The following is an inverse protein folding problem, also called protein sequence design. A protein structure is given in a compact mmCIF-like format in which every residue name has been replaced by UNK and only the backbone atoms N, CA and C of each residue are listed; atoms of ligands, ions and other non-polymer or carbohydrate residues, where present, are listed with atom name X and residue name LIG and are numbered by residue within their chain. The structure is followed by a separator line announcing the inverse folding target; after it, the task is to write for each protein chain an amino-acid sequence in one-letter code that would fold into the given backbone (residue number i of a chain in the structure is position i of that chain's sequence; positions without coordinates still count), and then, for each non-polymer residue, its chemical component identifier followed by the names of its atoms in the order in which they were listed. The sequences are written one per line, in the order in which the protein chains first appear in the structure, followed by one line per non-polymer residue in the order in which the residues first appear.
data_IF_899579757175
#
_entry.id   IF_899579757175
#
_cell.length_a   1.000
_cell.length_b   1.000
_cell.length_c   1.000
_cell.angle_alpha   90.00
_cell.angle_beta   90.00
_cell.angle_gamma   90.00
#
_symmetry.space_group_name_H-M   'P 1'
#
loop_
_entity.id
_entity.type
_entity.pdbx_description
1 polymer ?
#
# COMPACT_ATOMS: atom_id res chain seq x y z
N UNK A 1 12.48 23.17 6.37
CA UNK A 1 12.60 22.11 5.99
C UNK A 1 11.85 20.86 7.13
N UNK A 2 11.06 20.91 7.78
CA UNK A 2 10.50 20.38 9.24
C UNK A 2 10.39 19.46 8.76
N UNK A 3 11.15 18.39 9.77
CA UNK A 3 10.84 16.82 9.52
C UNK A 3 10.14 16.19 10.16
N UNK A 4 8.31 16.74 10.49
CA UNK A 4 7.62 16.29 11.22
C UNK A 4 7.93 14.87 11.43
N UNK A 5 8.22 14.80 12.54
CA UNK A 5 7.80 13.16 13.17
C UNK A 5 6.71 12.80 13.54
N UNK A 6 5.88 12.24 12.96
CA UNK A 6 4.37 11.82 13.13
C UNK A 6 5.06 10.38 13.54
N UNK A 7 4.39 9.99 14.92
CA UNK A 7 4.68 8.77 15.21
C UNK A 7 3.98 7.15 14.48
N UNK A 8 4.39 6.86 13.51
CA UNK A 8 4.05 5.98 12.33
C UNK A 8 4.32 4.35 13.50
N UNK A 9 3.50 4.11 14.78
CA UNK A 9 3.85 2.74 15.06
C UNK A 9 2.80 1.82 14.24
N UNK A 10 2.77 1.63 12.77
CA UNK A 10 2.40 0.89 12.19
C UNK A 10 3.83 -0.25 11.87
N UNK A 11 2.73 -1.63 12.80
CA UNK A 11 3.84 -2.41 12.95
C UNK A 11 4.90 -2.71 11.75
N UNK A 12 6.32 -2.60 11.81
CA UNK A 12 7.12 -2.92 10.77
C UNK A 12 6.95 -4.13 10.52
N UNK A 13 6.30 -4.59 8.71
CA UNK A 13 6.34 -5.86 8.65
C UNK A 13 7.14 -6.89 9.17
N UNK A 14 6.82 -8.07 9.43
CA UNK A 14 8.28 -9.12 10.36
C UNK A 14 9.65 -9.18 9.97
N UNK A 15 9.08 -9.30 8.03
CA UNK A 15 10.24 -8.96 7.22
C UNK A 15 11.01 -8.23 7.11
N UNK A 16 10.81 -6.79 7.21
CA UNK A 16 11.33 -5.75 7.33
C UNK A 16 12.92 -6.06 8.47
N UNK A 17 12.25 -5.94 9.33
CA UNK A 17 13.35 -6.33 10.66
C UNK A 17 14.64 -7.88 10.38
N UNK A 18 14.02 -8.93 9.42
CA UNK A 18 15.68 -9.54 8.93
C UNK A 18 16.19 -8.92 7.95
N UNK A 19 15.23 -7.96 7.44
CA UNK A 19 16.13 -7.17 6.13
C UNK A 19 17.18 -6.24 6.43
N UNK A 20 16.57 -5.55 7.72
CA UNK A 20 17.21 -3.99 8.58
C UNK A 20 18.20 -5.05 9.21
N UNK A 21 18.28 -6.09 9.36
CA UNK A 21 19.72 -7.03 10.28
C UNK A 21 20.45 -7.54 9.65
N UNK A 22 19.90 -7.88 7.91
CA UNK A 22 21.09 -8.23 7.03
C UNK A 22 21.76 -6.92 6.39
N UNK A 23 21.30 -6.01 6.40
CA UNK A 23 21.98 -5.11 6.31
C UNK A 23 22.87 -4.23 6.83
N UNK A 24 23.07 -4.77 8.23
CA UNK A 24 23.76 -3.99 9.24
C UNK A 24 23.28 -2.55 9.50
N UNK A 25 21.91 -2.42 9.31
CA UNK A 25 21.14 -0.63 9.61
C UNK A 25 20.54 -0.49 10.69
N UNK A 26 20.64 0.41 10.81
CA UNK A 26 19.82 0.51 12.23
C UNK A 26 18.84 1.72 12.23
N UNK A 27 18.17 2.22 11.48
CA UNK A 27 17.65 3.49 11.01
C UNK A 27 16.52 3.23 9.80
N UNK A 28 17.25 3.05 9.38
CA UNK A 28 16.46 3.51 7.24
C UNK A 28 16.78 2.71 6.10
N UNK A 29 15.59 2.41 5.72
CA UNK A 29 16.36 1.31 4.56
C UNK A 29 14.80 2.76 3.05
N UNK A 30 15.49 2.43 1.74
CA UNK A 30 15.15 2.64 0.85
C UNK A 30 14.23 1.97 0.00
N UNK A 31 12.95 1.20 -0.24
CA UNK A 31 11.81 0.20 -0.65
C UNK A 31 12.02 0.69 -2.15
N UNK A 32 12.47 0.07 -2.94
CA UNK A 32 11.36 0.46 -4.21
C UNK A 32 10.76 -0.56 -4.42
N UNK A 33 9.67 -0.62 -4.82
CA UNK A 33 8.75 -1.41 -5.41
C UNK A 33 8.03 -1.31 -7.02
N UNK A 34 8.58 -2.91 -7.54
CA UNK A 34 7.92 -2.75 -8.73
C UNK A 34 7.41 -4.06 -8.89
N UNK A 35 6.25 -3.30 -9.85
CA UNK A 35 5.29 -4.03 -10.31
C UNK A 35 5.12 -4.26 -11.88
N UNK A 36 5.10 -5.65 -12.30
CA UNK A 36 5.43 -6.00 -13.89
C UNK A 36 4.24 -5.92 -14.03
N UNK A 37 4.21 -5.23 -14.99
CA UNK A 37 2.75 -4.70 -16.24
C UNK A 37 2.39 -6.01 -17.28
N UNK A 38 2.72 -6.80 -17.67
CA UNK A 38 2.29 -8.22 -18.25
C UNK A 38 2.51 -8.92 -17.06
N UNK A 39 0.51 -9.43 -17.13
CA UNK A 39 0.08 -10.98 -16.57
C UNK A 39 1.51 -12.04 -16.70
N UNK A 40 1.97 -12.24 -18.01
CA UNK A 40 3.10 -12.77 -18.09
C UNK A 40 4.11 -12.62 -17.53
N UNK A 41 4.66 -13.53 -16.66
CA UNK A 41 5.51 -13.62 -15.55
C UNK A 41 7.34 -13.05 -15.97
N UNK A 42 8.25 -12.86 -15.08
CA UNK A 42 9.13 -13.09 -15.72
C UNK A 42 9.78 -13.91 -16.49
N UNK A 43 10.23 -14.10 -17.94
CA UNK A 43 11.08 -15.26 -18.14
C UNK A 43 12.69 -15.39 -17.59
N UNK A 44 12.82 -16.40 -16.76
CA UNK A 44 13.75 -16.81 -16.50
C UNK A 44 15.02 -17.62 -17.45
N UNK A 45 15.89 -16.94 -17.75
CA UNK A 45 16.59 -18.46 -18.97
C UNK A 45 17.84 -18.36 -18.10
N UNK A 46 18.19 -19.66 -18.76
CA UNK A 46 19.52 -20.56 -18.28
C UNK A 46 20.12 -20.87 -19.59
N UNK A 47 21.76 -21.05 -19.72
CA UNK A 47 22.71 -22.23 -20.34
C UNK A 47 21.51 -22.95 -20.84
N UNK A 48 21.53 -23.74 -22.60
CA UNK A 48 20.76 -24.92 -22.89
C UNK A 48 21.04 -26.03 -22.19
N UNK A 49 22.28 -26.35 -22.02
CA UNK A 49 23.42 -27.12 -21.55
C UNK A 49 22.78 -27.51 -19.67
N UNK A 50 22.35 -25.68 -18.79
CA UNK A 50 22.31 -25.99 -17.72
C UNK A 50 21.17 -26.95 -16.77
N UNK A 51 21.72 -27.79 -16.17
CA UNK A 51 20.43 -29.00 -15.41
C UNK A 51 20.93 -28.23 -13.51
N UNK A 52 19.76 -28.33 -13.01
CA UNK A 52 19.69 -27.47 -11.85
C UNK A 52 19.90 -28.68 -10.89
N UNK A 53 20.23 -30.02 -11.58
CA UNK A 53 20.80 -31.07 -9.98
C UNK A 53 21.89 -30.68 -10.81
N UNK A 54 22.81 -30.15 -11.15
CA UNK A 54 24.28 -30.06 -11.19
C UNK A 54 24.82 -28.85 -10.65
N UNK A 55 23.51 -27.72 -9.76
CA UNK A 55 24.01 -26.70 -9.53
C UNK A 55 24.82 -26.88 -7.36
N UNK A 56 26.21 -26.65 -6.88
CA UNK A 56 26.35 -27.55 -6.41
C UNK A 56 25.62 -26.79 -4.90
N UNK A 57 25.39 -27.19 -3.94
CA UNK A 57 24.57 -26.78 -2.97
C UNK A 57 25.57 -25.76 -2.15
N UNK A 58 24.85 -24.89 -1.37
CA UNK A 58 25.38 -23.48 -0.77
C UNK A 58 25.13 -22.22 -1.53
N UNK A 59 25.50 -21.43 -1.56
CA UNK A 59 25.38 -19.73 -2.45
C UNK A 59 24.88 -20.09 -3.30
N UNK A 60 25.88 -20.80 -4.10
CA UNK A 60 25.17 -20.70 -6.09
C UNK A 60 23.61 -21.63 -6.24
N UNK A 61 23.73 -22.33 -5.37
CA UNK A 61 21.63 -23.21 -5.17
C UNK A 61 20.95 -21.74 -4.25
N UNK A 62 21.15 -21.41 -3.52
CA UNK A 62 20.73 -20.43 -3.12
C UNK A 62 20.32 -19.35 -4.07
N UNK A 63 21.29 -18.66 -4.75
CA UNK A 63 21.06 -17.76 -5.42
C UNK A 63 20.58 -17.99 -6.74
N UNK A 64 20.48 -19.81 -7.04
CA UNK A 64 19.24 -19.44 -8.42
C UNK A 64 18.19 -19.91 -7.59
N UNK A 65 17.99 -20.26 -6.58
CA UNK A 65 16.56 -20.33 -6.02
C UNK A 65 15.50 -19.03 -5.68
N UNK A 66 16.51 -18.17 -5.21
CA UNK A 66 15.97 -16.80 -5.19
C UNK A 66 16.10 -16.17 -6.76
N UNK A 67 16.24 -16.21 -7.66
CA UNK A 67 16.27 -15.69 -9.05
C UNK A 67 15.07 -16.17 -9.44
N UNK A 68 15.02 -17.72 -9.36
CA UNK A 68 13.54 -18.58 -10.04
C UNK A 68 12.49 -18.16 -8.80
N UNK A 69 12.85 -17.64 -7.65
CA UNK A 69 11.37 -17.01 -6.78
C UNK A 69 11.18 -15.65 -7.06
N UNK A 70 11.93 -14.86 -7.77
CA UNK A 70 12.23 -13.49 -7.94
C UNK A 70 11.34 -13.72 -9.50
N UNK A 71 11.40 -14.71 -10.38
CA UNK A 71 10.87 -14.76 -11.61
C UNK A 71 9.54 -15.32 -11.50
N UNK A 72 9.07 -15.49 -10.64
CA UNK A 72 7.39 -16.51 -9.99
C UNK A 72 6.83 -15.18 -9.61
N UNK A 73 7.36 -14.10 -9.38
CA UNK A 73 7.01 -13.15 -8.85
C UNK A 73 6.63 -11.72 -9.71
N UNK A 74 4.76 -11.69 -9.33
CA UNK A 74 4.47 -10.65 -10.03
C UNK A 74 4.64 -9.31 -9.85
N UNK A 75 5.25 -8.99 -8.12
CA UNK A 75 5.48 -8.06 -7.75
C UNK A 75 6.93 -8.59 -6.97
N UNK A 76 7.89 -7.37 -6.68
CA UNK A 76 9.27 -7.70 -6.15
C UNK A 76 9.10 -6.41 -5.57
N UNK A 77 10.17 -6.22 -4.25
CA UNK A 77 10.31 -4.96 -3.53
C UNK A 77 12.01 -5.02 -3.62
N UNK A 78 12.75 -4.43 -4.23
CA UNK A 78 14.33 -4.19 -3.37
C UNK A 78 14.73 -3.14 -2.64
N UNK A 79 15.49 -3.48 -1.66
CA UNK A 79 15.60 -3.10 0.09
C UNK A 79 16.96 -2.32 -0.39
N UNK A 80 17.55 -0.88 -0.28
CA UNK A 80 18.68 -0.56 -0.32
C UNK A 80 18.73 0.23 1.17
N UNK A 81 20.27 0.57 1.20
CA UNK A 81 20.47 1.31 2.42
C UNK A 81 19.90 3.26 1.88
N UNK A 82 19.78 3.94 2.76
CA UNK A 82 19.15 4.81 2.62
C UNK A 82 20.14 6.32 1.94
N UNK A 83 21.12 5.90 2.83
CA UNK A 83 22.44 6.53 1.51
C UNK A 83 23.13 6.30 0.68
N UNK A 84 22.73 5.31 -0.34
CA UNK A 84 22.90 4.26 -1.93
C UNK A 84 22.34 5.07 -3.07
N UNK A 85 21.30 5.55 -2.35
CA UNK A 85 20.39 6.16 -3.45
C UNK A 85 20.17 7.28 -3.41
N UNK A 86 20.74 8.25 -4.11
CA UNK A 86 20.66 10.01 -3.92
C UNK A 86 19.28 9.90 -4.75
N UNK A 87 18.49 11.26 -4.00
CA UNK A 87 17.75 11.93 -4.66
C UNK A 87 18.05 12.02 -6.10
N UNK A 88 18.89 12.80 -6.41
CA UNK A 88 19.10 13.13 -8.15
C UNK A 88 19.54 11.61 -8.99
N UNK A 89 19.64 10.45 -8.16
CA UNK A 89 19.56 9.21 -8.68
C UNK A 89 18.23 8.25 -9.57
N UNK A 90 17.23 8.90 -8.29
CA UNK A 90 15.94 8.48 -8.17
C UNK A 90 15.13 9.13 -9.60
N UNK A 91 15.70 10.49 -10.31
CA UNK A 91 15.32 11.14 -11.32
C UNK A 91 15.50 10.56 -12.34
N UNK A 92 16.54 9.80 -12.15
CA UNK A 92 17.20 9.42 -13.59
C UNK A 92 16.82 8.03 -13.46
N UNK A 93 16.19 6.87 -13.01
CA UNK A 93 15.24 5.70 -12.74
C UNK A 93 14.21 5.99 -13.24
N UNK A 94 13.23 7.13 -12.73
CA UNK A 94 12.31 7.45 -12.93
C UNK A 94 11.79 8.36 -14.63
N UNK A 95 13.14 8.83 -15.25
CA UNK A 95 12.82 9.05 -16.46
C UNK A 95 13.75 7.52 -17.62
N UNK A 96 14.52 6.86 -16.72
CA UNK A 96 14.23 5.38 -17.47
C UNK A 96 13.21 4.48 -17.42
N UNK A 97 12.38 4.54 -16.93
CA UNK A 97 10.85 3.77 -16.32
C UNK A 97 9.94 4.84 -17.47
N UNK A 98 9.90 6.23 -17.70
CA UNK A 98 8.87 6.69 -17.90
C UNK A 98 8.80 6.98 -19.36
N UNK A 99 9.41 7.03 -20.05
CA UNK A 99 9.12 6.79 -21.81
C UNK A 99 8.85 5.40 -21.99
N UNK A 100 7.83 5.46 -23.05
CA UNK A 100 7.52 4.22 -23.60
C UNK A 100 8.64 4.20 -24.32
N UNK A 101 9.28 2.94 -24.37
CA UNK A 101 10.35 2.40 -25.01
C UNK A 101 10.62 2.89 -26.59
N UNK A 102 11.10 3.77 -26.92
CA UNK A 102 11.16 3.95 -28.75
C UNK A 102 11.65 2.76 -29.49
N UNK A 103 10.62 2.86 -30.58
CA UNK A 103 10.92 1.37 -31.38
C UNK A 103 12.22 0.90 -31.23
N UNK A 104 13.38 1.65 -31.51
CA UNK A 104 14.73 1.32 -31.85
C UNK A 104 15.40 0.24 -30.38
N UNK A 105 15.01 1.36 -29.35
CA UNK A 105 15.17 0.07 -27.70
C UNK A 105 13.88 -1.30 -27.39
N UNK A 106 12.73 -0.95 -28.21
CA UNK A 106 12.11 -2.39 -28.26
C UNK A 106 12.63 -3.17 -29.43
N UNK A 107 13.28 -3.10 -30.19
CA UNK A 107 13.77 -3.91 -31.31
C UNK A 107 14.51 -4.56 -30.18
N UNK A 108 15.82 -3.60 -29.84
CA UNK A 108 16.79 -3.41 -28.74
C UNK A 108 16.56 -5.09 -28.21
N UNK A 109 15.26 -4.55 -27.38
CA UNK A 109 14.61 -5.08 -26.38
C UNK A 109 14.35 -7.02 -26.66
N UNK A 110 13.51 -6.88 -27.73
CA UNK A 110 12.89 -7.95 -28.67
C UNK A 110 14.10 -8.57 -29.41
N UNK A 111 15.30 -8.31 -29.69
CA UNK A 111 16.72 -9.16 -30.03
C UNK A 111 17.21 -9.90 -28.89
N UNK A 112 17.36 -9.19 -27.58
CA UNK A 112 17.25 -9.59 -26.30
C UNK A 112 16.72 -10.98 -25.52
N UNK A 113 15.03 -10.87 -26.06
CA UNK A 113 14.21 -11.85 -26.27
C UNK A 113 14.44 -12.99 -26.46
N UNK A 114 15.54 -12.75 -27.76
CA UNK A 114 15.97 -14.17 -28.37
C UNK A 114 16.66 -14.96 -27.59
N UNK A 115 16.00 -15.86 -26.71
CA UNK A 115 17.09 -16.17 -26.10
C UNK A 115 17.71 -17.14 -26.57
N UNK A 116 17.82 -17.70 -27.94
CA UNK A 116 18.95 -18.32 -28.29
C UNK A 116 19.77 -17.90 -29.00
N UNK A 117 20.49 -16.55 -28.58
CA UNK A 117 21.06 -15.59 -28.69
C UNK A 117 22.03 -15.05 -27.33
N UNK A 118 21.67 -15.56 -26.32
CA UNK A 118 22.11 -15.27 -25.04
C UNK A 118 23.40 -16.21 -24.69
N UNK A 119 24.36 -16.22 -23.57
CA UNK A 119 24.97 -16.83 -23.57
C UNK A 119 26.44 -17.15 -24.88
N UNK A 120 26.65 -15.63 -24.91
CA UNK A 120 27.80 -15.81 -26.75
C UNK A 120 27.29 -16.57 -27.21
N UNK A 121 26.29 -16.65 -27.75
CA UNK A 121 25.44 -17.28 -29.29
C UNK A 121 25.07 -19.12 -29.07
N UNK A 122 25.61 -19.77 -27.57
CA UNK A 122 25.23 -21.02 -27.21
C UNK A 122 24.06 -21.50 -27.40
N UNK A 123 23.39 -19.91 -27.05
CA UNK A 123 21.78 -19.98 -26.84
C UNK A 123 21.15 -20.49 -25.47
N UNK A 124 19.78 -20.13 -25.12
CA UNK A 124 19.45 -20.45 -23.93
C UNK A 124 18.51 -21.00 -24.19
N UNK A 125 17.37 -21.79 -22.83
CA UNK A 125 16.08 -22.26 -22.67
C UNK A 125 15.38 -21.15 -21.70
N UNK A 126 14.56 -20.94 -21.59
CA UNK A 126 13.45 -20.44 -20.12
C UNK A 126 13.35 -22.13 -19.59
N UNK A 127 14.17 -21.59 -18.30
CA UNK A 127 13.35 -21.98 -17.31
C UNK A 127 12.38 -22.20 -16.53
N UNK A 128 11.69 -23.20 -16.58
CA UNK A 128 10.21 -23.78 -15.65
C UNK A 128 10.83 -24.29 -14.30
N UNK A 129 10.19 -22.81 -13.72
CA UNK A 129 9.92 -23.17 -12.03
C UNK A 129 9.99 -24.78 -11.65
N UNK A 130 10.62 -25.43 -10.45
CA UNK A 130 10.22 -26.40 -10.18
C UNK A 130 9.20 -26.46 -9.31
N UNK A 131 7.85 -26.22 -9.44
CA UNK A 131 7.13 -26.46 -8.48
C UNK A 131 5.66 -26.20 -9.25
N UNK A 132 5.28 -25.75 -10.02
CA UNK A 132 4.35 -24.84 -11.35
C UNK A 132 4.29 -26.24 -12.23
N UNK A 133 4.14 -27.35 -11.97
CA UNK A 133 3.12 -28.55 -13.01
C UNK A 133 2.21 -28.62 -11.97
N UNK A 134 1.39 -27.55 -11.97
CA UNK A 134 -0.42 -27.72 -11.50
C UNK A 134 -0.95 -28.27 -12.80
N UNK A 135 -2.67 -28.88 -12.38
CA UNK A 135 -2.97 -29.15 -13.74
C UNK A 135 -3.41 -28.76 -14.74
N UNK A 136 -3.33 -29.26 -15.40
CA UNK A 136 -3.41 -28.63 -16.93
C UNK A 136 -4.89 -27.91 -17.13
N UNK A 137 -5.29 -27.01 -17.70
CA UNK A 137 -6.95 -26.28 -17.45
C UNK A 137 -7.75 -26.95 -18.43
N UNK A 138 -7.85 -27.95 -17.30
CA UNK A 138 -9.80 -28.42 -17.51
C UNK A 138 -10.17 -28.61 -16.16
N UNK A 139 -11.68 -28.06 -15.92
CA UNK A 139 -12.58 -28.31 -14.74
C UNK A 139 -12.28 -27.80 -13.61
N UNK A 140 -13.08 -26.71 -13.14
CA UNK A 140 -13.92 -26.69 -12.04
C UNK A 140 -13.54 -27.00 -10.50
N UNK A 141 -13.53 -26.12 -9.76
CA UNK A 141 -13.77 -26.02 -8.55
C UNK A 141 -13.47 -27.11 -6.99
N UNK A 142 -13.28 -26.10 -6.01
CA UNK A 142 -13.05 -26.18 -4.61
C UNK A 142 -11.92 -26.43 -3.79
N UNK A 143 -12.01 -25.60 -3.11
CA UNK A 143 -10.96 -24.97 -1.83
C UNK A 143 -11.08 -25.94 -0.84
N UNK A 144 -9.67 -26.55 -0.47
CA UNK A 144 -9.44 -26.87 1.03
C UNK A 144 -8.03 -26.55 0.81
N UNK A 145 -7.62 -26.57 2.46
CA UNK A 145 -6.22 -26.30 2.39
C UNK A 145 -4.99 -27.10 2.93
N UNK A 146 -3.76 -27.11 2.37
CA UNK A 146 -2.74 -28.44 2.71
C UNK A 146 -1.53 -27.51 3.74
N UNK A 147 -1.33 -28.10 4.71
CA UNK A 147 -0.08 -28.15 5.99
C UNK A 147 1.24 -27.08 5.79
N UNK A 148 1.91 -26.74 6.62
CA UNK A 148 2.92 -25.89 6.06
C UNK A 148 3.86 -27.16 6.58
N UNK A 149 4.93 -27.13 6.41
CA UNK A 149 6.39 -28.25 6.51
C UNK A 149 7.05 -26.86 6.86
N UNK A 150 7.83 -26.74 7.81
CA UNK A 150 9.17 -25.74 7.94
C UNK A 150 10.21 -25.84 7.29
N UNK A 151 10.47 -24.87 6.47
CA UNK A 151 12.14 -25.01 5.63
C UNK A 151 12.36 -23.04 5.97
N UNK A 152 13.67 -23.20 5.97
CA UNK A 152 14.08 -22.08 6.42
C UNK A 152 14.69 -21.31 5.52
N UNK A 153 14.53 -20.60 4.51
CA UNK A 153 15.51 -19.91 3.79
C UNK A 153 14.14 -18.80 2.67
N UNK A 154 14.20 -17.70 3.12
CA UNK A 154 13.11 -16.75 2.92
C UNK A 154 13.30 -16.45 1.06
N UNK A 155 12.67 -16.44 0.20
CA UNK A 155 11.60 -15.70 -0.28
C UNK A 155 10.26 -16.10 -0.42
N UNK A 156 10.02 -15.48 1.10
CA UNK A 156 8.22 -15.79 0.78
C UNK A 156 7.33 -15.39 -0.15
N UNK A 157 6.61 -16.34 -0.34
CA UNK A 157 5.50 -15.63 -1.32
C UNK A 157 4.50 -14.33 -0.83
N UNK A 158 4.55 -13.56 -1.33
CA UNK A 158 3.82 -12.34 -0.88
C UNK A 158 2.60 -12.02 -1.25
N UNK A 159 1.85 -11.48 0.18
CA UNK A 159 0.47 -11.43 0.58
C UNK A 159 -0.77 -11.60 -1.00
N UNK A 160 -1.57 -12.69 -0.86
CA UNK A 160 -2.72 -12.66 -1.90
C UNK A 160 -3.91 -12.57 -0.55
N UNK A 161 -4.04 -12.09 0.18
CA UNK A 161 -5.44 -11.69 0.56
C UNK A 161 -5.79 -10.22 0.48
N UNK A 162 -7.70 -10.51 0.34
CA UNK A 162 -8.16 -9.62 0.13
C UNK A 162 -8.61 -9.43 1.67
N UNK A 163 -8.22 -8.12 2.41
CA UNK A 163 -8.79 -7.10 3.50
C UNK A 163 -10.25 -7.25 3.39
N UNK A 164 -10.98 -8.11 4.05
CA UNK A 164 -12.67 -7.37 4.82
C UNK A 164 -12.38 -6.16 5.23
N UNK A 165 -13.24 -5.09 4.50
CA UNK A 165 -13.51 -3.71 5.13
C UNK A 165 -14.38 -4.19 6.35
N UNK A 166 -13.30 -4.41 7.60
CA UNK A 166 -13.82 -3.81 8.72
C UNK A 166 -14.05 -2.43 8.70
N UNK A 167 -15.71 -1.82 9.05
CA UNK A 167 -16.21 -0.32 8.82
C UNK A 167 -15.47 0.18 11.18
N UNK A 168 -14.94 1.46 10.55
CA UNK A 168 -14.55 1.65 12.10
C UNK A 168 -16.02 1.99 12.90
N UNK A 169 -15.07 2.03 14.20
CA UNK A 169 -16.50 1.95 15.53
C UNK A 169 -17.32 3.05 14.99
N UNK A 170 -18.37 3.47 15.75
CA UNK A 170 -19.39 4.46 15.66
C UNK A 170 -18.86 5.67 16.65
N UNK A 171 -19.03 6.91 16.10
CA UNK A 171 -18.55 7.95 17.05
C UNK A 171 -19.52 8.76 17.31
N UNK A 172 -19.78 8.46 18.70
CA UNK A 172 -21.14 9.52 18.72
C UNK A 172 -21.22 10.80 18.52
N UNK A 173 -22.04 11.32 18.09
CA UNK A 173 -22.18 12.59 17.85
C UNK A 173 -22.18 13.47 19.14
N UNK A 174 -20.96 14.37 19.45
CA UNK A 174 -21.28 15.60 20.59
C UNK A 174 -22.45 16.56 20.14
N UNK A 175 -22.97 16.71 20.77
CA UNK A 175 -24.20 17.92 20.39
C UNK A 175 -23.54 19.11 20.20
N UNK A 176 -23.73 19.73 19.51
CA UNK A 176 -23.09 21.22 19.40
C UNK A 176 -24.03 21.92 20.75
N UNK A 177 -23.00 22.62 20.84
CA UNK A 177 -23.30 23.95 21.98
C UNK A 177 -22.74 24.80 21.92
N UNK A 178 -23.51 26.08 21.24
CA UNK A 178 -23.11 27.53 21.08
C UNK A 178 -22.57 28.09 22.51
N UNK A 179 -22.00 28.59 22.35
CA UNK A 179 -21.09 30.35 23.03
C UNK A 179 -20.35 30.33 23.00
N UNK A 180 -20.58 31.96 22.14
CA UNK A 180 -19.39 33.11 21.74
C UNK A 180 -19.69 33.95 22.90
N UNK A 181 -18.24 34.72 23.48
CA UNK A 181 -18.28 36.00 24.33
C UNK A 181 -17.66 37.06 23.93
N UNK A 182 -17.64 37.97 23.31
CA UNK A 182 -17.55 39.43 22.92
C UNK A 182 -16.95 39.37 24.11
N UNK A 183 -15.79 40.42 23.93
CA UNK A 183 -15.13 41.28 24.50
C UNK A 183 -14.08 41.53 24.59
N UNK A 184 -14.03 43.00 24.39
CA UNK A 184 -13.07 43.47 24.57
C UNK A 184 -11.27 43.81 24.60
N UNK A 185 -10.45 44.11 23.11
CA UNK A 185 -9.21 44.87 22.81
C UNK A 185 -9.24 45.78 24.21
N UNK A 186 -8.09 45.70 25.24
CA UNK A 186 -6.96 47.01 25.15
C UNK A 186 -5.94 46.65 25.64
N UNK A 187 -4.61 47.36 25.47
CA UNK A 187 -3.75 47.38 26.08
C UNK A 187 -2.49 46.39 26.60
N UNK A 188 -1.05 46.71 26.12
CA UNK A 188 0.18 46.36 26.20
C UNK A 188 0.62 46.23 27.66
N UNK A 189 1.27 44.82 27.87
CA UNK A 189 3.24 45.06 28.38
C UNK A 189 3.78 44.04 28.61
N UNK A 190 4.59 43.94 27.96
CA UNK A 190 6.19 42.98 28.22
C UNK A 190 5.89 42.25 29.48
N UNK A 191 7.12 41.26 29.46
CA UNK A 191 8.09 40.37 30.04
C UNK A 191 7.31 38.77 30.26
N UNK A 192 8.67 38.33 29.90
CA UNK A 192 9.54 36.94 29.97
C UNK A 192 10.09 37.32 31.30
N UNK A 193 10.05 36.17 32.58
CA UNK A 193 11.04 34.83 32.32
C UNK A 193 10.66 33.63 32.94
N UNK A 194 11.36 32.59 32.34
CA UNK A 194 11.30 30.94 32.94
C UNK A 194 11.41 30.85 34.30
N UNK A 195 10.45 29.68 34.67
CA UNK A 195 10.84 28.36 35.11
C UNK A 195 10.65 27.11 35.14
N UNK A 196 11.80 26.61 34.92
CA UNK A 196 11.14 24.75 34.75
C UNK A 196 10.64 24.25 35.98
N UNK A 197 9.90 23.04 36.32
CA UNK A 197 9.70 21.74 37.19
C UNK A 197 8.98 21.06 36.35
N UNK A 198 9.21 19.90 35.81
CA UNK A 198 9.22 18.53 36.68
C UNK A 198 8.59 17.86 37.01
N UNK A 199 7.43 17.27 36.08
CA UNK A 199 6.85 16.44 36.07
C UNK A 199 6.58 15.02 35.39
N UNK A 200 7.17 13.74 36.70
CA UNK A 200 7.13 12.95 36.44
C UNK A 200 5.66 12.30 35.79
N UNK A 201 5.94 11.02 34.57
CA UNK A 201 4.74 10.83 33.86
C UNK A 201 4.22 9.73 35.00
N UNK A 202 2.77 9.03 35.53
CA UNK A 202 3.15 7.85 35.92
C UNK A 202 2.75 6.63 35.27
N UNK A 203 3.26 5.48 36.11
CA UNK A 203 3.90 4.13 35.92
C UNK A 203 2.48 3.12 35.22
N UNK A 204 2.39 2.42 34.30
CA UNK A 204 1.71 1.55 33.87
C UNK A 204 1.82 0.59 35.32
N UNK A 205 0.35 0.12 35.20
CA UNK A 205 -0.07 -1.04 35.93
C UNK A 205 -0.65 -2.15 35.47
N UNK A 206 0.20 -3.49 35.34
CA UNK A 206 -0.32 -4.80 34.80
C UNK A 206 -1.67 -4.97 35.54
N UNK A 207 -2.51 -5.63 34.83
CA UNK A 207 -3.36 -6.48 35.67
C UNK A 207 -3.86 -8.10 34.42
N UNK A 208 -3.18 -8.65 34.84
CA UNK A 208 -4.15 -9.82 34.63
C UNK A 208 -4.78 -9.87 33.62
N UNK A 209 -4.95 -11.55 32.81
CA UNK A 209 -5.31 -12.58 32.60
C UNK A 209 -6.61 -13.07 33.39
N UNK A 210 -7.70 -13.54 32.77
CA UNK A 210 -8.65 -14.37 33.01
C UNK A 210 -9.04 -15.35 31.85
N UNK A 211 -8.13 -16.65 31.72
CA UNK A 211 -8.71 -17.71 31.00
C UNK A 211 -10.54 -18.09 31.29
N UNK A 212 -10.85 -17.87 30.26
CA UNK A 212 -12.50 -18.40 30.48
C UNK A 212 -12.58 -19.65 29.11
N UNK A 213 -13.36 -20.23 29.53
CA UNK A 213 -13.49 -22.10 29.25
C UNK A 213 -14.90 -21.35 28.30
N UNK A 214 -14.49 -21.92 27.01
CA UNK A 214 -15.62 -22.90 26.10
C UNK A 214 -16.07 -24.14 26.79
N UNK A 215 -17.52 -23.80 26.66
CA UNK A 215 -18.24 -24.91 26.43
C UNK A 215 -19.61 -24.74 25.80
N UNK A 216 -19.70 -25.43 24.36
CA UNK A 216 -20.84 -26.00 23.75
C UNK A 216 -20.66 -26.62 22.73
N UNK A 217 -20.26 -27.98 22.71
CA UNK A 217 -20.18 -29.03 21.75
C UNK A 217 -21.49 -29.29 21.63
N UNK A 218 -22.16 -28.51 20.83
CA UNK A 218 -24.22 -29.28 20.38
C UNK A 218 -24.08 -30.04 18.63
N UNK A 219 -24.46 -30.81 18.44
CA UNK A 219 -24.08 -30.72 17.26
C UNK A 219 -25.28 -31.10 16.42
N UNK A 220 -25.05 -30.78 15.02
CA UNK A 220 -25.44 -31.45 14.15
C UNK A 220 -24.70 -31.88 12.31
N UNK A 221 -24.73 -32.81 12.38
CA UNK A 221 -24.45 -33.47 11.16
C UNK A 221 -25.60 -33.66 10.68
N UNK A 222 -25.28 -32.90 8.95
CA UNK A 222 -26.65 -33.25 8.50
C UNK A 222 -25.39 -33.01 6.96
N UNK A 223 -25.91 -35.02 6.14
CA UNK A 223 -24.85 -34.81 5.17
C UNK A 223 -26.01 -36.52 4.42
N UNK A 224 -26.73 -36.73 3.83
CA UNK A 224 -26.63 -36.46 2.27
C UNK A 224 -25.93 -37.85 2.14
N UNK A 225 -26.07 -38.66 2.20
CA UNK A 225 -25.52 -40.15 1.40
C UNK A 225 -26.33 -40.52 0.34
N UNK A 226 -26.55 -40.14 -1.02
CA UNK A 226 -27.31 -40.52 -2.30
C UNK A 226 -26.12 -41.22 -2.79
N UNK A 227 -26.47 -42.81 -2.54
CA UNK A 227 -25.93 -43.80 -3.76
C UNK A 227 -26.48 -44.89 -3.28
N UNK A 228 -27.25 -45.60 -4.78
CA UNK A 228 -27.17 -46.41 -5.85
C UNK A 228 -28.04 -47.72 -4.80
N UNK A 229 -29.46 -48.02 -5.51
CA UNK A 229 -29.74 -49.02 -5.01
C UNK A 229 -30.42 -49.79 -6.22
N UNK A 230 -29.23 -50.37 -6.99
CA UNK A 230 -30.36 -51.24 -8.21
C UNK A 230 -30.44 -52.92 -7.84
N UNK A 231 -31.01 -52.90 -7.26
CA UNK A 231 -30.95 -54.85 -6.96
C UNK A 231 -32.07 -55.34 -7.48
N UNK A 232 -31.33 -55.85 -8.72
CA UNK A 232 -31.95 -56.65 -9.72
C UNK A 232 -32.22 -58.14 -9.17
N UNK A 233 -33.17 -58.21 -8.76
CA UNK A 233 -33.28 -59.33 -8.03
C UNK A 233 -33.63 -60.22 -9.41
N UNK A 234 -33.17 -61.96 -9.25
CA UNK A 234 -33.35 -62.83 -10.60
C UNK A 234 -34.08 -63.48 -10.11
N UNK A 235 -35.45 -63.13 -11.76
CA UNK A 235 -36.83 -64.05 -11.16
C UNK A 235 -36.14 -65.78 -11.74
N UNK A 236 -36.69 -66.09 -10.50
CA UNK A 236 -36.62 -67.95 -9.99
C UNK A 236 -37.54 -68.42 -10.84
N UNK A 237 -37.97 -68.87 -12.35
CA UNK A 237 -38.46 -69.52 -13.09
C UNK A 237 -39.07 -71.01 -12.35
N UNK A 238 -39.73 -71.11 -11.67
CA UNK A 238 -40.17 -72.68 -11.91
C UNK A 238 -40.43 -73.95 -13.06
N UNK A 239 -40.45 -74.85 -13.31
CA UNK A 239 -40.02 -75.70 -14.40
C UNK A 239 -41.73 -76.16 -14.44
N UNK A 240 -42.10 -76.09 -15.81
CA UNK A 240 -43.38 -77.12 -16.15
C UNK A 240 -43.55 -78.38 -15.79
N UNK A 241 -44.43 -79.29 -15.17
CA UNK A 241 -44.60 -80.27 -14.81
C UNK A 241 -45.99 -80.70 -15.63
N UNK A 242 -45.76 -81.55 -16.63
CA UNK A 242 -47.03 -81.97 -17.62
C UNK A 242 -47.58 -83.50 -16.56
N UNK A 243 -49.25 -82.82 -16.66
CA UNK A 243 -49.55 -83.84 -16.15
C UNK A 243 -51.13 -83.92 -16.93
N UNK A 244 -51.51 -84.75 -17.92
CA UNK A 244 -52.59 -84.61 -18.54
C UNK A 244 -53.62 -85.56 -17.74
N UNK A 245 -54.37 -84.56 -17.05
CA UNK A 245 -55.76 -84.68 -16.56
C UNK A 245 -57.23 -84.53 -17.69
N UNK A 246 -57.70 -86.10 -18.32
CA UNK A 246 -58.63 -86.06 -18.95
C UNK A 246 -59.94 -85.71 -18.06
N UNK A 247 -60.98 -84.59 -18.43
CA UNK A 247 -61.63 -84.60 -17.19
C UNK A 247 -62.93 -83.67 -18.29
N UNK A 248 -63.80 -84.67 -18.88
CA UNK A 248 -65.40 -84.36 -19.60
C UNK A 248 -65.55 -83.27 -20.37
N UNK A 249 -66.20 -83.20 -21.03
CA UNK A 249 -66.63 -82.29 -22.06
C UNK A 249 -68.10 -82.19 -20.93
N UNK A 250 -68.33 -80.89 -21.28
CA UNK A 250 -69.29 -80.08 -20.65
C UNK A 250 -70.04 -79.23 -21.67
N UNK A 251 -70.53 -79.14 -22.99
CA UNK A 251 -70.55 -78.49 -24.23
C UNK A 251 -71.53 -77.24 -23.99
N UNK A 252 -71.97 -76.75 -22.80
CA UNK A 252 -72.81 -75.67 -22.15
C UNK A 252 -72.48 -74.25 -21.44
N UNK A 253 -71.14 -74.96 -21.20
CA UNK A 253 -71.02 -72.84 -20.43
C UNK A 253 -69.69 -72.29 -20.80
N UNK A 254 -69.09 -72.54 -21.82
CA UNK A 254 -68.03 -71.86 -22.83
C UNK A 254 -68.58 -70.69 -23.44
N UNK A 255 -69.82 -70.18 -23.96
CA UNK A 255 -70.18 -69.21 -23.86
C UNK A 255 -69.79 -67.64 -23.00
N UNK A 256 -70.44 -68.21 -21.99
CA UNK A 256 -70.09 -67.37 -20.53
C UNK A 256 -69.12 -67.32 -20.00
N UNK A 257 -67.62 -68.22 -20.09
CA UNK A 257 -66.20 -67.56 -19.95
C UNK A 257 -65.89 -67.11 -20.57
N UNK A 258 -66.26 -67.11 -22.15
CA UNK A 258 -65.40 -65.76 -23.32
C UNK A 258 -65.74 -64.48 -22.89
N UNK A 259 -66.93 -64.16 -22.59
CA UNK A 259 -67.53 -63.14 -22.08
C UNK A 259 -66.96 -62.46 -21.01
N UNK A 260 -66.56 -62.90 -19.82
CA UNK A 260 -65.99 -63.04 -18.89
C UNK A 260 -64.47 -62.26 -18.68
N UNK A 261 -64.08 -62.84 -19.71
CA UNK A 261 -62.23 -62.87 -20.28
C UNK A 261 -62.80 -61.70 -21.17
N UNK A 262 -63.47 -61.28 -22.17
CA UNK A 262 -63.19 -60.18 -22.85
C UNK A 262 -63.35 -59.31 -22.02
N UNK A 263 -64.50 -59.24 -20.91
CA UNK A 263 -64.56 -58.05 -20.24
C UNK A 263 -63.37 -57.50 -19.19
N UNK A 264 -62.31 -58.70 -18.52
CA UNK A 264 -61.28 -58.59 -18.22
C UNK A 264 -60.53 -58.08 -18.95
N UNK A 265 -60.02 -58.33 -20.20
CA UNK A 265 -59.44 -57.69 -21.38
C UNK A 265 -59.50 -56.33 -21.33
N UNK A 266 -61.09 -55.67 -21.76
CA UNK A 266 -61.25 -54.29 -21.70
C UNK A 266 -60.79 -53.51 -20.44
N UNK A 267 -61.06 -54.23 -19.13
CA UNK A 267 -60.49 -53.80 -18.11
C UNK A 267 -59.07 -53.28 -18.24
N UNK A 268 -58.49 -54.18 -18.42
CA UNK A 268 -56.80 -54.05 -18.21
C UNK A 268 -56.59 -52.97 -19.38
N UNK A 269 -57.47 -53.13 -20.99
CA UNK A 269 -56.93 -51.95 -21.54
C UNK A 269 -57.16 -50.82 -20.99
N UNK A 270 -58.21 -50.40 -20.49
CA UNK A 270 -58.57 -49.26 -19.31
C UNK A 270 -57.59 -48.51 -18.52
N UNK A 271 -56.81 -50.07 -17.63
CA UNK A 271 -55.96 -49.44 -16.58
C UNK A 271 -54.81 -49.09 -17.35
N UNK A 272 -54.46 -49.83 -17.86
CA UNK A 272 -53.58 -49.28 -19.41
C UNK A 272 -53.06 -47.82 -19.95
N UNK A 273 -54.42 -47.59 -20.12
CA UNK A 273 -54.84 -46.38 -20.74
C UNK A 273 -54.46 -44.88 -19.81
N UNK A 274 -55.38 -45.30 -18.41
CA UNK A 274 -55.09 -44.78 -17.01
C UNK A 274 -53.57 -44.85 -16.94
N UNK A 275 -52.90 -45.38 -16.40
CA UNK A 275 -51.36 -45.24 -16.22
C UNK A 275 -50.77 -44.51 -17.62
N UNK A 276 -50.68 -44.82 -18.84
CA UNK A 276 -50.19 -43.92 -19.84
C UNK A 276 -50.50 -42.25 -19.39
N UNK A 277 -51.93 -42.07 -19.17
CA UNK A 277 -52.57 -40.76 -19.05
C UNK A 277 -51.57 -39.86 -17.84
N UNK A 278 -51.52 -41.02 -17.05
CA UNK A 278 -50.89 -40.41 -15.37
C UNK A 278 -49.59 -40.12 -15.66
N UNK A 279 -48.82 -40.89 -16.71
CA UNK A 279 -47.07 -41.18 -16.83
C UNK A 279 -47.42 -39.71 -17.96
N UNK A 280 -47.80 -39.32 -18.76
CA UNK A 280 -48.21 -38.02 -19.63
C UNK A 280 -48.37 -36.77 -18.50
N UNK A 281 -49.35 -37.14 -17.36
CA UNK A 281 -49.44 -35.78 -16.50
C UNK A 281 -47.87 -35.27 -15.78
N UNK A 282 -47.52 -37.23 -15.41
CA UNK A 282 -45.98 -36.34 -14.81
C UNK A 282 -44.93 -35.73 -15.41
N UNK A 283 -45.07 -36.38 -17.02
CA UNK A 283 -44.13 -35.81 -17.66
C UNK A 283 -44.56 -34.33 -18.10
N UNK A 284 -45.53 -33.71 -18.39
CA UNK A 284 -46.06 -32.43 -18.38
C UNK A 284 -45.23 -31.94 -17.03
N UNK A 285 -45.77 -32.32 -16.30
CA UNK A 285 -45.55 -31.65 -14.41
C UNK A 285 -43.93 -31.03 -14.68
N UNK A 286 -43.25 -32.36 -15.22
CA UNK A 286 -42.13 -32.14 -15.12
C UNK A 286 -41.49 -31.25 -15.68
N UNK A 287 -42.05 -31.00 -16.73
CA UNK A 287 -41.63 -29.84 -18.25
C UNK A 287 -42.04 -28.32 -17.31
N UNK A 288 -42.92 -28.81 -17.30
CA UNK A 288 -43.57 -27.17 -16.12
C UNK A 288 -42.62 -26.86 -15.11
N UNK A 289 -41.97 -27.48 -14.28
CA UNK A 289 -41.23 -27.01 -12.74
C UNK A 289 -39.70 -27.05 -13.24
N UNK A 290 -39.51 -27.53 -14.83
CA UNK A 290 -37.99 -27.29 -15.38
C UNK A 290 -38.20 -26.00 -16.16
N UNK A 291 -39.31 -25.49 -16.73
CA UNK A 291 -39.49 -24.34 -17.06
C UNK A 291 -39.41 -23.17 -16.30
N UNK A 292 -40.46 -23.25 -15.34
CA UNK A 292 -40.67 -22.56 -14.13
C UNK A 292 -38.46 -22.00 -13.68
N UNK A 293 -38.02 -23.40 -13.43
CA UNK A 293 -36.73 -23.17 -12.92
C UNK A 293 -36.05 -22.12 -14.14
N UNK A 294 -36.13 -22.84 -15.66
CA UNK A 294 -35.47 -21.89 -16.68
C UNK A 294 -35.79 -20.08 -16.49
N UNK A 295 -36.96 -19.86 -15.86
CA UNK A 295 -37.65 -18.57 -16.28
C UNK A 295 -37.02 -17.98 -14.37
N UNK A 296 -36.62 -18.33 -13.64
CA UNK A 296 -36.89 -17.94 -12.29
C UNK A 296 -34.91 -17.40 -12.40
N UNK A 297 -34.38 -18.58 -12.91
CA UNK A 297 -32.62 -18.23 -13.27
C UNK A 297 -32.18 -16.58 -13.96
N UNK A 298 -33.00 -16.24 -14.73
CA UNK A 298 -32.39 -15.18 -15.69
C UNK A 298 -32.94 -13.89 -14.39
N UNK A 299 -34.07 -14.23 -13.67
CA UNK A 299 -35.01 -13.29 -12.89
C UNK A 299 -33.95 -13.03 -11.91
N UNK A 300 -33.22 -14.26 -11.58
CA UNK A 300 -32.50 -14.04 -10.17
C UNK A 300 -31.07 -12.91 -10.64
N UNK A 301 -30.57 -13.65 -11.77
CA UNK A 301 -29.56 -13.30 -12.46
C UNK A 301 -29.38 -11.21 -12.78
N UNK A 302 -30.44 -10.62 -13.32
CA UNK A 302 -31.32 -9.45 -13.33
C UNK A 302 -31.55 -8.68 -12.15
N UNK A 303 -31.74 -9.40 -10.88
CA UNK A 303 -31.53 -8.69 -9.37
C UNK A 303 -30.52 -8.65 -9.09
N UNK A 304 -29.46 -9.71 -9.07
CA UNK A 304 -28.14 -9.71 -8.82
C UNK A 304 -27.19 -8.45 -9.45
N UNK A 305 -28.08 -8.57 -11.58
CA UNK A 305 -27.15 -7.16 -11.84
C UNK A 305 -27.60 -5.59 -11.56
N UNK A 306 -28.73 -5.44 -11.43
CA UNK A 306 -29.03 -4.26 -10.26
C UNK A 306 -28.42 -4.30 -8.73
N UNK A 307 -28.40 -5.09 -8.60
CA UNK A 307 -27.71 -5.00 -7.10
C UNK A 307 -26.32 -4.52 -7.08
N UNK A 308 -25.60 -4.90 -8.57
CA UNK A 308 -23.80 -4.41 -8.94
C UNK A 308 -24.44 -2.98 -9.49
N UNK A 309 -25.15 -2.67 -9.84
CA UNK A 309 -25.49 -1.49 -10.76
C UNK A 309 -25.14 -0.56 -9.82
N UNK A 310 -26.70 -0.66 -8.51
CA UNK A 310 -26.32 0.40 -7.37
C UNK A 310 -24.88 0.94 -6.52
N UNK A 311 -24.31 -0.17 -6.28
CA UNK A 311 -22.92 -0.53 -5.85
C UNK A 311 -22.24 -0.04 -6.16
N UNK A 312 -22.33 0.13 -8.08
CA UNK A 312 -21.14 0.67 -8.77
C UNK A 312 -21.63 2.29 -8.87
N UNK A 313 -22.64 2.74 -8.64
CA UNK A 313 -23.73 4.04 -8.73
C UNK A 313 -23.27 4.74 -7.57
N UNK A 314 -23.26 4.03 -6.08
CA UNK A 314 -22.87 4.61 -4.59
C UNK A 314 -21.31 4.93 -4.79
N UNK A 315 -20.89 4.33 -5.67
CA UNK A 315 -18.95 4.57 -5.36
C UNK A 315 -18.25 5.32 -6.49
N UNK A 316 -19.38 5.55 -7.38
CA UNK A 316 -19.48 6.97 -8.16
C UNK A 316 -19.43 8.42 -8.04
N UNK A 317 -20.85 8.26 -6.89
CA UNK A 317 -20.91 9.05 -6.28
C UNK A 317 -19.92 9.49 -5.04
N UNK A 318 -19.25 8.69 -4.42
CA UNK A 318 -18.20 9.01 -3.58
C UNK A 318 -16.95 9.61 -4.07
N UNK A 319 -16.77 8.76 -5.61
CA UNK A 319 -15.16 8.85 -6.50
C UNK A 319 -15.51 10.83 -6.78
N UNK A 320 -16.71 10.76 -7.11
CA UNK A 320 -17.56 12.46 -7.62
C UNK A 320 -16.69 13.53 -6.03
N UNK A 321 -17.65 13.10 -4.76
CA UNK A 321 -17.17 13.84 -4.07
C UNK A 321 -16.03 14.28 -3.87
N UNK A 322 -15.00 12.81 -3.57
CA UNK A 322 -13.73 13.01 -3.14
C UNK A 322 -12.77 13.55 -4.39
N UNK A 323 -13.56 14.03 -5.38
CA UNK A 323 -12.82 14.55 -6.48
C UNK A 323 -13.21 16.24 -6.68
N UNK A 324 -14.67 16.36 -6.04
CA UNK A 324 -14.56 17.63 -5.45
C UNK A 324 -13.85 18.51 -4.41
N UNK A 325 -13.73 17.39 -2.90
CA UNK A 325 -13.22 17.72 -2.06
C UNK A 325 -11.33 18.01 -2.57
N UNK A 326 -11.15 17.33 -3.63
CA UNK A 326 -9.31 17.50 -4.05
C UNK A 326 -9.29 18.37 -5.23
N UNK A 327 -10.24 19.37 -5.49
CA UNK A 327 -10.33 20.53 -6.33
C UNK A 327 -10.53 21.36 -5.80
N UNK A 328 -11.25 21.58 -4.23
CA UNK A 328 -11.53 22.86 -3.15
C UNK A 328 -9.92 22.91 -2.42
N UNK A 329 -9.12 21.90 -2.42
CA UNK A 329 -7.88 21.47 -2.09
C UNK A 329 -7.21 22.13 -2.98
N UNK A 330 -6.68 22.11 -3.99
CA UNK A 330 -5.89 22.43 -5.27
C UNK A 330 -6.41 23.98 -5.57
N UNK A 331 -7.28 24.50 -4.96
CA UNK A 331 -7.63 26.09 -5.77
C UNK A 331 -6.99 26.54 -3.87
N UNK A 332 -7.21 26.22 -2.91
CA UNK A 332 -6.88 26.80 -2.05
C UNK A 332 -5.11 26.73 -1.58
N UNK A 333 -4.75 25.86 -2.32
CA UNK A 333 -3.10 25.08 -2.48
C UNK A 333 -2.70 26.93 -3.60
N UNK A 334 -3.48 26.69 -4.63
CA UNK A 334 -3.14 27.71 -5.80
C UNK A 334 -3.17 29.46 -5.22
N UNK A 335 -4.11 29.40 -4.50
CA UNK A 335 -4.46 30.72 -3.52
C UNK A 335 -3.21 31.48 -2.39
N UNK A 336 -2.80 30.18 -1.78
CA UNK A 336 -1.40 30.13 -0.80
C UNK A 336 -0.20 30.48 -1.77
N UNK A 337 -0.06 30.03 -3.33
CA UNK A 337 0.93 30.44 -3.48
C UNK A 337 1.10 31.27 -3.80
N UNK A 338 0.09 32.30 -4.26
CA UNK A 338 -0.33 33.50 -4.84
C UNK A 338 -0.21 34.23 -3.91
N UNK A 339 -0.45 33.92 -2.37
CA UNK A 339 0.38 34.75 -1.64
C UNK A 339 1.40 35.18 -1.21
N UNK A 340 1.69 33.84 -1.19
CA UNK A 340 2.90 33.93 -0.76
C UNK A 340 4.21 34.81 -2.01
N UNK A 341 3.65 33.98 -3.01
CA UNK A 341 4.62 35.09 -4.35
C UNK A 341 4.64 36.68 -4.32
N UNK A 342 3.30 37.05 -3.23
CA UNK A 342 2.87 38.60 -3.58
C UNK A 342 4.34 38.66 -2.07
N UNK A 343 4.56 37.86 -1.18
CA UNK A 343 5.34 38.58 0.03
C UNK A 343 6.60 38.03 -0.77
N UNK A 344 6.93 37.65 -0.99
CA UNK A 344 8.08 37.55 -2.14
C UNK A 344 8.94 38.91 -2.66
N UNK A 345 7.83 39.22 -3.67
CA UNK A 345 7.63 40.68 -3.99
C UNK A 345 8.18 41.51 -3.09
N UNK A 346 7.42 41.41 -2.38
CA UNK A 346 7.58 42.80 -1.00
C UNK A 346 9.06 42.51 -0.28
N UNK A 347 9.68 41.26 0.31
CA UNK A 347 10.44 41.23 0.95
C UNK A 347 11.73 41.47 -0.04
N UNK A 348 11.49 41.51 -1.57
CA UNK A 348 12.44 41.31 -2.51
C UNK A 348 12.64 43.02 -2.70
N UNK A 349 11.25 44.12 -2.80
CA UNK A 349 11.62 45.36 -2.87
C UNK A 349 11.73 45.87 -1.48
N UNK A 350 11.67 45.61 -0.54
CA UNK A 350 12.76 45.98 0.41
C UNK A 350 13.61 45.90 0.88
N UNK A 351 14.24 44.48 0.48
CA UNK A 351 15.56 44.10 0.29
C UNK A 351 16.54 45.30 -1.16
N UNK A 352 15.97 45.45 -1.57
CA UNK A 352 16.09 46.58 -2.83
C UNK A 352 16.52 47.96 -2.62
N UNK A 353 15.69 48.48 -1.24
CA UNK A 353 15.53 49.72 -0.94
C UNK A 353 16.77 49.90 0.29
N UNK A 354 16.97 48.53 0.96
CA UNK A 354 17.91 48.47 1.85
C UNK A 354 19.42 48.90 1.22
N UNK A 355 19.58 47.98 0.12
CA UNK A 355 21.09 47.83 -0.45
C UNK A 355 20.81 49.35 -0.98
N UNK A 356 19.97 50.03 -1.67
CA UNK A 356 20.08 51.38 -2.10
C UNK A 356 20.11 52.62 -0.96
N UNK A 357 20.01 51.98 0.33
CA UNK A 357 20.13 52.92 1.43
C UNK A 357 21.25 52.88 1.90
N UNK A 358 22.23 51.66 1.63
CA UNK A 358 23.56 50.78 2.44
C UNK A 358 25.08 51.97 1.81
N UNK A 359 24.96 52.73 0.76
CA UNK A 359 25.81 53.26 0.37
C UNK A 359 25.79 55.04 0.57
N UNK A 360 24.70 55.02 0.71
CA UNK A 360 24.33 56.83 2.07
C UNK A 360 24.71 56.55 2.93
N UNK A 361 24.55 55.42 4.18
CA UNK A 361 24.83 55.21 5.20
C UNK A 361 26.32 55.02 5.44
N UNK A 362 27.28 54.55 4.52
CA UNK A 362 28.69 54.39 4.35
C UNK A 362 29.62 55.23 4.05
N UNK A 363 28.80 56.02 3.38
CA UNK A 363 29.06 57.63 3.76
C UNK A 363 29.10 58.49 4.36
N UNK A 364 28.04 58.36 5.16
CA UNK A 364 27.53 59.36 6.48
C UNK A 364 28.65 59.14 7.53
N UNK A 365 29.04 57.48 7.78
CA UNK A 365 29.91 57.05 8.45
C UNK A 365 31.18 56.96 7.83
N UNK A 366 32.13 57.39 7.20
CA UNK A 366 33.10 57.45 6.45
C UNK A 366 33.53 59.15 6.75
N UNK A 367 32.39 59.95 6.42
CA UNK A 367 32.42 61.69 7.01
C UNK A 367 32.39 61.78 8.73
N UNK A 368 31.50 60.56 9.31
CA UNK A 368 31.97 60.78 10.80
C UNK A 368 33.08 60.76 10.87
N UNK A 369 34.12 59.51 10.46
CA UNK A 369 35.01 59.17 10.89
C UNK A 369 36.14 60.17 10.52
N UNK A 370 36.29 60.57 9.29
CA UNK A 370 36.81 61.73 8.97
C UNK A 370 37.25 62.95 9.83
N UNK A 371 35.45 63.24 10.19
CA UNK A 371 35.57 64.52 11.24
C UNK A 371 36.43 64.13 12.52
N UNK A 372 36.02 63.37 13.24
CA UNK A 372 36.38 62.60 14.49
C UNK A 372 38.15 62.64 14.43
N UNK A 373 38.28 61.85 13.11
CA UNK A 373 39.76 62.48 13.06
C UNK A 373 40.51 63.62 12.65
N UNK A 374 40.04 64.42 12.61
CA UNK A 374 41.03 66.21 12.08
C UNK A 374 40.48 66.47 13.30
N UNK A 375 39.38 66.58 14.24
CA UNK A 375 39.34 66.69 15.61
C UNK A 375 40.29 66.56 16.77
N UNK A 376 40.23 65.38 16.73
CA UNK A 376 41.09 64.36 17.36
C UNK A 376 43.21 65.24 16.86
N UNK A 377 43.31 65.45 16.18
CA UNK A 377 44.43 66.01 15.44
C UNK A 377 44.82 67.47 15.95
N UNK A 378 43.84 67.83 15.50
CA UNK A 378 43.57 69.08 16.07
C UNK A 378 44.03 69.48 17.80
N UNK A 379 43.27 68.45 18.46
CA UNK A 379 43.77 68.47 19.85
C UNK A 379 44.73 67.93 20.43
N UNK A 380 45.37 67.14 19.68
CA UNK A 380 46.90 66.40 19.91
C UNK A 380 47.58 67.36 19.46
N UNK A 381 47.31 68.21 18.30
CA UNK A 381 48.37 69.40 17.73
C UNK A 381 48.44 70.39 19.01
N UNK A 382 47.09 70.48 19.62
CA UNK A 382 46.84 72.02 20.34
C UNK A 382 47.70 71.62 21.69
N UNK A 383 47.27 70.31 22.34
CA UNK A 383 48.05 69.33 23.34
C UNK A 383 49.45 69.27 23.47
N UNK A 384 50.45 69.20 22.16
CA UNK A 384 51.78 69.37 22.08
C UNK A 384 52.51 70.40 21.93
N UNK A 385 51.68 71.70 21.11
CA UNK A 385 52.23 72.66 21.19
C UNK A 385 51.84 73.66 23.09
N UNK A 386 51.06 73.42 23.73
CA UNK A 386 50.92 74.59 24.91
C UNK A 386 51.71 73.47 25.86
N UNK A 387 51.92 71.84 25.64
CA UNK A 387 53.21 71.41 26.39
C UNK A 387 54.45 71.86 26.29
N UNK A 388 54.66 72.31 24.53
CA UNK A 388 55.72 73.07 24.09
C UNK A 388 55.77 74.35 24.80
N UNK A 389 55.41 75.00 24.74
CA UNK A 389 55.07 76.41 24.88
C UNK A 389 55.33 76.65 26.64
N UNK A 390 54.76 75.48 27.40
CA UNK A 390 55.08 75.30 28.85
C UNK A 390 56.37 75.27 29.08
N UNK A 391 56.92 74.07 28.63
CA UNK A 391 57.90 73.59 28.77
C UNK A 391 59.28 74.48 28.15
N UNK A 392 59.38 75.40 27.56
CA UNK A 392 59.91 76.73 27.17
C UNK A 392 59.68 78.01 28.03
N UNK A 393 58.46 78.01 28.18
CA UNK A 393 58.59 79.19 29.73
C UNK A 393 59.06 78.96 31.12
N UNK A 394 59.25 77.68 30.97
CA UNK A 394 60.04 76.86 32.73
C UNK A 394 61.28 77.01 32.41
N UNK A 395 61.91 76.71 31.00
CA UNK A 395 63.20 77.06 31.02
C UNK A 395 63.62 78.04 30.91
N UNK A 396 62.96 79.13 30.62
CA UNK A 396 63.45 80.57 30.09
C UNK A 396 63.49 81.50 32.01
N UNK A 397 62.30 80.89 32.47
CA UNK A 397 62.15 81.24 33.86
C UNK A 397 62.90 80.94 34.88
N UNK A 398 63.73 80.03 34.67
CA UNK A 398 64.56 78.99 35.30
C UNK A 398 65.96 79.53 34.84
N UNK A 399 66.08 79.85 33.63
CA UNK A 399 67.22 80.60 33.34
C UNK A 399 67.49 81.98 33.75
N UNK A 400 66.11 83.05 33.69
CA UNK A 400 66.14 84.22 34.12
C UNK A 400 66.53 84.02 36.00
N UNK A 401 66.15 83.56 36.45
CA UNK A 401 66.14 82.98 37.94
C UNK A 401 67.93 82.90 37.84
N UNK A 402 68.02 81.83 37.58
CA UNK A 402 69.76 81.91 37.17
C UNK A 402 70.87 82.77 37.08
N UNK A 403 70.15 83.67 36.41
CA UNK A 403 70.88 84.93 36.07
C UNK A 403 70.95 86.07 37.01
N UNK A 404 69.65 86.14 37.55
CA UNK A 404 69.34 86.90 39.12
C UNK A 404 69.74 86.51 39.88
N UNK A 405 70.27 85.28 40.02
CA UNK A 405 71.17 85.11 41.27
C UNK A 405 72.77 84.96 41.12
N UNK A 406 73.05 84.98 40.09
CA UNK A 406 74.50 85.55 39.62
C UNK A 406 74.84 87.05 39.69
N UNK A 407 73.83 87.57 39.15
CA UNK A 407 73.83 88.96 39.49
C UNK A 407 73.89 89.63 40.85
N UNK A 408 72.96 89.01 41.47
CA UNK A 408 72.58 89.50 43.21
C UNK A 408 74.43 88.82 43.50
N UNK A 409 74.70 87.59 43.78
CA UNK A 409 76.31 87.72 43.85
C UNK A 409 77.45 88.47 43.54
N UNK A 410 77.02 88.96 42.27
CA UNK A 410 77.99 90.09 41.83
C UNK A 410 77.55 91.15 42.44
N UNK A 411 77.08 91.82 43.02
CA UNK A 411 76.79 92.95 43.70
C UNK A 411 77.04 93.26 45.14
N UNK A 412 77.68 92.06 45.89
CA UNK A 412 77.94 91.91 47.29
C UNK A 412 79.56 91.91 47.58
#
# INVERSE_FOLDING_TARGET
MDYNNTNVNIHNPPYLENVLKQLELTHSVTRLQFRLRSSEGIQFAVPFDFDVDKIPDGEARFTFECAESLAAASRFSLYFQHNVLKKESFAHYEKAISPSPTEALRKSYWDMRNVKRLYNGVGGKVHKPRGHDGPSPMRERCSSPASATTSCGSTLPFETDPRPEELPPPYEKCPSGGRSPTVRSDAAATAIPAKTRGLVPPRYSIIKQHDVLDPFQGGRHCGSEDTDIHRTAKRKRPPVAYGPEKTGRSEFDEESNVGQLELQCKQIELQRREIELQRWDIELRRREVELQRQIGQPQNNVEELQRRVGQLEKRHEELEEEYCTLQERQEQTDVNIGELSTDVIELQTGYEEVMKQMPDVCEEFENLKGGMGDTLKEDIHEFIKDRMAKQVGECVEAHVDEMKGKLCRALQ
#
